data_IF_546442709990
#
_entry.id   IF_546442709990
#
_cell.length_a   1.000
_cell.length_b   1.000
_cell.length_c   1.000
_cell.angle_alpha   90.00
_cell.angle_beta   90.00
_cell.angle_gamma   90.00
#
_symmetry.space_group_name_H-M   'P 1'
#
loop_
_entity.id
_entity.type
_entity.pdbx_description
1 polymer ?
#
# COMPACT_ATOMS: atom_id res chain seq x y z
N UNK A 1 -0.63 -57.50 -17.26
CA UNK A 1 0.21 -57.02 -16.95
C UNK A 1 0.97 -56.41 -17.65
N UNK A 2 1.43 -54.71 -17.65
CA UNK A 2 1.47 -54.20 -16.71
C UNK A 2 1.44 -52.36 -16.72
N UNK A 3 0.43 -51.95 -15.96
CA UNK A 3 0.38 -50.55 -16.15
C UNK A 3 0.85 -49.50 -15.89
N UNK A 4 1.38 -48.44 -16.56
CA UNK A 4 2.59 -47.16 -16.40
C UNK A 4 1.58 -46.47 -15.19
N UNK A 5 2.91 -46.42 -13.95
CA UNK A 5 2.18 -45.43 -12.90
C UNK A 5 3.34 -44.32 -13.45
N UNK A 6 2.73 -43.60 -13.61
CA UNK A 6 3.20 -41.83 -13.54
C UNK A 6 2.79 -41.94 -12.33
N UNK A 7 3.09 -40.66 -10.75
CA UNK A 7 1.99 -40.43 -10.26
C UNK A 7 3.27 -39.13 -9.41
N UNK A 8 3.21 -37.88 -10.03
CA UNK A 8 3.70 -36.09 -9.35
C UNK A 8 4.00 -36.68 -7.96
N UNK A 9 5.17 -36.39 -7.56
CA UNK A 9 5.90 -36.03 -6.42
C UNK A 9 5.15 -33.99 -6.15
N UNK A 10 3.98 -34.13 -5.74
CA UNK A 10 3.92 -33.02 -5.14
C UNK A 10 3.94 -32.56 -3.71
N UNK A 11 5.38 -32.00 -3.35
CA UNK A 11 5.74 -31.72 -1.76
C UNK A 11 4.70 -31.08 -1.34
N UNK A 12 3.35 -31.62 -0.77
CA UNK A 12 2.99 -30.66 0.80
C UNK A 12 3.89 -29.90 1.19
N UNK A 13 3.74 -28.62 1.37
CA UNK A 13 4.45 -27.67 2.28
C UNK A 13 3.47 -28.51 3.77
N UNK A 14 4.16 -28.56 4.82
CA UNK A 14 3.84 -28.55 6.14
C UNK A 14 2.44 -27.51 7.04
N UNK A 15 1.53 -28.05 7.09
CA UNK A 15 0.78 -27.48 7.69
C UNK A 15 0.97 -26.35 8.88
N UNK A 16 2.17 -26.87 9.42
CA UNK A 16 2.38 -25.62 10.68
C UNK A 16 3.26 -24.47 9.99
N UNK A 17 3.78 -24.46 8.64
CA UNK A 17 4.76 -23.33 8.05
C UNK A 17 3.03 -22.57 7.91
N UNK A 18 1.89 -22.87 7.38
CA UNK A 18 0.89 -22.15 6.32
C UNK A 18 -0.07 -21.35 7.84
N UNK A 19 -0.03 -21.90 9.33
CA UNK A 19 -0.80 -21.82 10.26
C UNK A 19 -0.03 -19.85 10.72
N UNK A 20 1.45 -20.42 10.84
CA UNK A 20 2.59 -18.99 10.98
C UNK A 20 2.52 -17.87 10.22
N UNK A 21 2.16 -17.81 8.86
CA UNK A 21 2.19 -17.10 7.88
C UNK A 21 0.60 -16.21 7.70
N UNK A 22 -0.15 -16.46 8.13
CA UNK A 22 -1.75 -16.04 8.68
C UNK A 22 -1.60 -15.07 9.53
N UNK A 23 -0.86 -15.03 10.69
CA UNK A 23 -0.56 -14.14 11.91
C UNK A 23 0.51 -13.28 11.22
N UNK A 24 1.42 -13.23 10.23
CA UNK A 24 2.18 -12.67 9.82
C UNK A 24 1.55 -11.53 8.47
N UNK A 25 0.72 -12.11 7.73
CA UNK A 25 -0.33 -11.58 6.77
C UNK A 25 -1.04 -10.38 7.82
N UNK A 26 -1.85 -10.72 9.12
CA UNK A 26 -2.26 -10.17 9.53
C UNK A 26 -1.90 -8.63 10.72
N UNK A 27 -0.72 -9.25 11.12
CA UNK A 27 0.77 -7.94 11.24
C UNK A 27 1.10 -7.17 10.47
N UNK A 28 1.24 -7.60 9.44
CA UNK A 28 1.46 -6.74 8.00
C UNK A 28 0.20 -5.62 7.49
N UNK A 29 -1.22 -5.90 8.41
CA UNK A 29 -2.30 -4.78 7.60
C UNK A 29 -2.34 -4.50 9.57
N UNK A 30 -1.80 -4.47 10.35
CA UNK A 30 -1.67 -3.99 11.77
C UNK A 30 -1.63 -2.79 11.63
N UNK A 31 -2.12 -1.69 12.37
CA UNK A 31 -2.06 -0.34 12.81
C UNK A 31 -0.40 -0.09 13.39
N UNK A 32 -0.27 -0.63 14.41
CA UNK A 32 1.06 -1.01 15.44
C UNK A 32 2.24 -1.27 14.47
N UNK A 33 2.15 -1.73 12.97
CA UNK A 33 3.60 -2.06 12.60
C UNK A 33 3.77 -1.18 11.82
N UNK A 34 5.21 -0.53 12.43
CA UNK A 34 6.16 1.14 11.67
C UNK A 34 6.45 1.17 11.15
N UNK A 35 5.63 0.94 9.52
CA UNK A 35 5.61 1.33 8.18
C UNK A 35 5.55 3.04 8.08
N UNK A 36 5.37 3.79 8.70
CA UNK A 36 5.05 5.14 8.20
C UNK A 36 3.69 5.45 7.83
N UNK A 37 2.90 4.94 7.48
CA UNK A 37 1.28 5.26 7.17
C UNK A 37 0.69 6.46 8.43
N UNK A 38 1.03 6.21 9.54
CA UNK A 38 0.84 7.39 10.65
C UNK A 38 1.68 8.75 10.49
N UNK A 39 2.59 8.44 9.47
CA UNK A 39 3.26 10.17 9.35
C UNK A 39 2.43 10.84 8.10
N UNK A 40 2.02 10.31 7.53
CA UNK A 40 1.37 10.90 6.40
C UNK A 40 -0.16 11.24 6.63
N UNK A 41 -0.58 11.98 5.59
CA UNK A 41 -2.20 12.81 5.66
C UNK A 41 -2.42 12.38 4.56
N UNK A 42 -1.90 11.68 3.07
CA UNK A 42 -2.50 11.76 2.03
C UNK A 42 -3.37 13.15 1.36
N UNK A 43 -2.80 14.33 1.71
CA UNK A 43 -3.04 15.83 1.31
C UNK A 43 -4.12 15.92 1.94
N UNK A 44 -5.01 15.08 3.33
CA UNK A 44 -6.13 15.75 3.87
C UNK A 44 -5.91 17.05 4.76
N UNK A 45 -4.48 17.10 5.30
CA UNK A 45 -4.08 18.49 5.77
C UNK A 45 -4.04 19.53 4.59
N UNK A 46 -3.42 19.35 3.68
CA UNK A 46 -3.28 20.36 2.71
C UNK A 46 -4.62 20.71 2.35
N UNK A 47 -6.16 20.08 2.41
CA UNK A 47 -7.25 20.26 1.65
C UNK A 47 -7.85 20.79 2.61
N UNK A 48 -7.93 20.89 4.06
CA UNK A 48 -8.31 21.28 5.00
C UNK A 48 -8.13 23.02 5.01
N UNK A 49 -6.95 22.87 5.18
CA UNK A 49 -6.23 24.41 4.80
C UNK A 49 -6.69 25.09 3.81
N UNK A 50 -6.63 24.15 2.77
CA UNK A 50 -7.28 24.88 1.15
C UNK A 50 -8.81 24.92 1.11
N UNK A 51 -9.79 25.01 2.52
CA UNK A 51 -10.85 25.07 2.41
C UNK A 51 -11.39 24.01 1.33
N UNK A 52 -10.93 23.09 0.84
CA UNK A 52 -11.93 21.88 -0.18
C UNK A 52 -12.26 21.18 1.09
N UNK A 53 -11.81 20.80 2.02
CA UNK A 53 -12.59 19.48 3.28
C UNK A 53 -13.16 20.76 4.53
N UNK A 54 -14.23 20.98 4.76
CA UNK A 54 -15.31 21.90 5.49
C UNK A 54 -15.54 20.86 6.45
N UNK A 55 -16.25 19.59 6.17
CA UNK A 55 -17.06 18.96 6.87
C UNK A 55 -16.73 17.52 6.58
N UNK A 56 -17.35 16.54 7.99
CA UNK A 56 -17.42 15.07 7.35
C UNK A 56 -17.62 14.52 6.31
N UNK A 57 -18.86 15.27 5.35
CA UNK A 57 -18.77 14.94 4.20
C UNK A 57 -18.22 15.23 2.70
N UNK A 58 -17.67 16.28 3.17
CA UNK A 58 -16.08 16.60 1.98
C UNK A 58 -15.42 15.76 2.57
N UNK A 59 -15.26 14.85 3.50
CA UNK A 59 -13.57 14.15 3.79
C UNK A 59 -14.00 12.84 3.19
N UNK A 60 -15.58 12.45 3.92
CA UNK A 60 -15.68 11.12 2.87
C UNK A 60 -16.05 10.97 1.59
N UNK A 61 -16.14 12.31 1.15
CA UNK A 61 -16.19 12.53 -0.64
C UNK A 61 -14.32 12.42 -0.80
N UNK A 62 -13.88 12.84 -0.36
CA UNK A 62 -12.21 13.08 -0.81
C UNK A 62 -11.56 11.69 -0.50
N UNK A 63 -11.56 11.18 0.71
CA UNK A 63 -11.63 9.72 0.74
C UNK A 63 -11.93 8.51 -0.44
N UNK A 64 -12.94 8.89 -0.91
CA UNK A 64 -13.11 8.09 -1.99
C UNK A 64 -12.66 8.41 -3.12
N UNK A 65 -12.26 9.66 -3.39
CA UNK A 65 -11.19 10.26 -4.67
C UNK A 65 -9.50 9.67 -3.91
N UNK A 66 -9.21 8.93 -2.94
CA UNK A 66 -7.96 8.72 -2.45
C UNK A 66 -7.96 7.16 -3.03
N UNK A 67 -9.20 6.39 -2.62
CA UNK A 67 -9.41 5.27 -2.87
C UNK A 67 -9.63 5.00 -4.18
N UNK A 68 -10.08 6.07 -4.74
CA UNK A 68 -9.94 5.84 -6.40
C UNK A 68 -8.75 5.93 -7.27
N UNK A 69 -7.76 6.93 -6.88
CA UNK A 69 -7.02 6.63 -7.32
C UNK A 69 -5.49 5.47 -7.01
N UNK A 70 -6.23 5.09 -5.80
CA UNK A 70 -5.27 4.30 -5.43
C UNK A 70 -5.44 3.04 -6.13
N UNK A 71 -6.57 2.92 -6.52
CA UNK A 71 -7.60 1.82 -7.17
C UNK A 71 -6.27 1.85 -8.24
N UNK A 72 -6.42 3.13 -9.26
CA UNK A 72 -6.19 3.30 -10.57
C UNK A 72 -4.51 3.50 -10.80
N UNK A 73 -3.57 3.95 -9.91
CA UNK A 73 -2.45 4.05 -9.99
C UNK A 73 -1.88 3.03 -9.03
N UNK A 74 -1.86 2.59 -7.73
CA UNK A 74 -1.17 2.02 -7.43
C UNK A 74 -1.34 0.55 -7.46
N UNK A 75 -2.69 -0.12 -7.39
CA UNK A 75 -2.98 -1.72 -7.64
C UNK A 75 -2.29 -2.12 -8.75
N UNK A 76 -1.72 -1.52 -9.86
CA UNK A 76 -1.46 -2.03 -10.67
C UNK A 76 0.56 -2.59 -10.18
N UNK A 77 0.97 -2.30 -9.72
CA UNK A 77 2.23 -2.62 -8.94
C UNK A 77 2.02 -3.33 -8.05
N UNK A 78 1.21 -3.14 -7.02
CA UNK A 78 1.06 -4.48 -5.77
C UNK A 78 0.53 -5.57 -6.68
N UNK A 79 -0.04 -5.90 -7.75
CA UNK A 79 -0.67 -6.94 -8.22
C UNK A 79 0.61 -7.24 -9.07
N UNK A 80 1.25 -6.78 -9.75
CA UNK A 80 2.21 -6.69 -10.54
C UNK A 80 3.54 -7.48 -9.04
N UNK A 81 4.05 -6.93 -8.68
CA UNK A 81 4.80 -6.93 -7.55
C UNK A 81 4.20 -8.34 -6.52
N UNK A 82 3.18 -8.92 -6.34
CA UNK A 82 2.87 -9.94 -5.26
C UNK A 82 2.73 -11.27 -6.45
N UNK A 83 2.44 -11.34 -7.51
CA UNK A 83 2.50 -12.11 -8.52
C UNK A 83 3.69 -12.51 -8.55
N UNK A 84 4.92 -11.40 -8.66
CA UNK A 84 6.09 -11.74 -9.42
C UNK A 84 6.90 -11.54 -8.04
N UNK A 85 7.40 -11.57 -6.94
CA UNK A 85 7.83 -11.22 -5.77
C UNK A 85 9.47 -11.45 -6.44
N UNK A 86 10.19 -10.69 -7.19
CA UNK A 86 11.64 -11.14 -7.31
C UNK A 86 12.23 -10.01 -7.30
N UNK A 87 13.41 -9.69 -7.49
CA UNK A 87 14.40 -8.52 -7.05
C UNK A 87 14.31 -7.59 -8.76
N UNK A 88 14.41 -8.63 -9.49
CA UNK A 88 14.56 -7.22 -11.10
C UNK A 88 12.89 -7.04 -11.47
N UNK A 89 12.30 -7.92 -11.08
CA UNK A 89 10.67 -7.34 -11.59
C UNK A 89 10.08 -5.99 -10.26
N UNK A 90 10.89 -6.80 -9.29
CA UNK A 90 10.72 -5.02 -7.75
C UNK A 90 11.48 -3.88 -8.78
N UNK A 91 12.93 -3.94 -8.97
CA UNK A 91 13.59 -2.65 -9.73
C UNK A 91 13.30 -2.14 -10.77
N UNK A 92 12.01 -2.83 -12.00
CA UNK A 92 11.66 -2.31 -12.75
C UNK A 92 10.61 -1.89 -12.37
N UNK A 93 9.61 -2.19 -11.97
CA UNK A 93 8.07 -1.64 -10.65
C UNK A 93 8.35 -0.44 -10.23
N UNK A 94 9.84 -0.66 -9.36
CA UNK A 94 9.75 0.72 -8.75
C UNK A 94 10.03 1.80 -9.55
N UNK A 95 11.23 1.67 -10.40
CA UNK A 95 11.64 2.95 -11.30
C UNK A 95 10.51 3.50 -11.91
N UNK A 96 9.68 2.56 -12.29
CA UNK A 96 8.83 2.56 -13.19
C UNK A 96 7.38 3.80 -12.44
N UNK A 97 6.90 3.55 -11.28
CA UNK A 97 6.79 4.28 -10.63
C UNK A 97 6.82 5.25 -10.19
N UNK A 98 8.56 5.60 -10.17
CA UNK A 98 9.21 6.63 -9.71
C UNK A 98 9.11 8.06 -10.77
N UNK A 99 8.93 7.42 -11.84
CA UNK A 99 8.90 8.11 -12.80
C UNK A 99 7.23 8.61 -13.41
N UNK A 100 6.59 7.66 -12.88
CA UNK A 100 5.44 7.96 -12.59
C UNK A 100 4.52 9.47 -11.50
N UNK A 101 5.28 9.53 -10.15
CA UNK A 101 5.06 10.01 -9.30
C UNK A 101 5.54 11.47 -9.73
N UNK A 102 5.20 12.27 -10.23
CA UNK A 102 5.30 13.72 -11.00
C UNK A 102 5.50 14.60 -9.57
N UNK A 103 4.54 14.41 -8.59
CA UNK A 103 4.30 15.03 -7.32
C UNK A 103 5.47 14.69 -6.11
N UNK A 104 5.92 15.53 -6.21
CA UNK A 104 7.88 15.74 -5.18
C UNK A 104 7.13 15.24 -3.76
N UNK A 105 6.03 15.42 -2.86
CA UNK A 105 5.06 15.21 -2.09
C UNK A 105 5.16 13.55 -1.91
N UNK A 106 3.92 13.64 -3.21
CA UNK A 106 3.73 12.05 -3.29
C UNK A 106 4.85 11.15 -3.09
N UNK A 107 5.69 11.52 -4.18
CA UNK A 107 6.94 10.50 -4.16
C UNK A 107 7.83 10.39 -2.91
N UNK A 108 8.32 11.22 -2.05
CA UNK A 108 8.38 11.22 -0.97
C UNK A 108 7.77 10.28 -0.21
N UNK A 109 6.90 10.51 0.15
CA UNK A 109 5.68 9.73 0.56
C UNK A 109 5.76 8.29 0.41
N UNK A 110 6.25 7.71 -0.64
CA UNK A 110 5.98 7.10 -1.03
C UNK A 110 7.19 6.06 -0.49
N UNK A 111 8.52 6.55 -0.97
CA UNK A 111 9.48 6.28 -1.09
C UNK A 111 9.99 6.20 1.01
N UNK A 112 9.25 7.41 1.56
CA UNK A 112 9.67 6.98 3.09
C UNK A 112 8.92 5.56 3.62
N UNK A 113 7.51 5.48 3.09
CA UNK A 113 6.94 4.34 3.19
C UNK A 113 7.38 3.13 3.14
N UNK A 114 7.51 3.08 1.63
CA UNK A 114 8.00 1.47 1.54
C UNK A 114 9.57 1.40 2.06
N UNK A 115 10.53 2.43 1.93
CA UNK A 115 11.76 2.05 2.68
C UNK A 115 11.25 1.49 4.46
N UNK A 116 10.45 2.17 5.01
CA UNK A 116 10.28 1.65 6.28
C UNK A 116 9.29 0.46 6.45
N UNK A 117 8.53 0.39 5.27
CA UNK A 117 8.08 -1.40 5.58
C UNK A 117 8.60 -2.47 5.25
N UNK A 118 9.77 -1.78 4.19
CA UNK A 118 10.92 -3.04 3.92
C UNK A 118 11.79 -3.34 5.12
N UNK A 119 12.38 -2.16 5.73
CA UNK A 119 13.07 -2.50 6.55
C UNK A 119 12.25 -3.28 8.05
N UNK A 120 10.97 -3.14 8.12
CA UNK A 120 10.35 -3.57 9.14
C UNK A 120 9.81 -5.42 8.50
N UNK A 121 9.61 -5.50 7.29
CA UNK A 121 9.33 -6.64 6.92
C UNK A 121 10.67 -7.78 6.80
N UNK A 122 12.22 -7.03 6.58
CA UNK A 122 13.01 -7.86 6.46
C UNK A 122 13.29 -7.78 8.29
N UNK A 123 12.92 -7.00 9.19
CA UNK A 123 13.11 -7.60 10.34
C UNK A 123 12.16 -8.27 11.40
N UNK A 124 10.77 -8.57 11.20
CA UNK A 124 9.81 -8.99 11.95
C UNK A 124 9.50 -10.36 11.15
N UNK A 125 9.96 -10.56 9.50
CA UNK A 125 9.32 -11.42 8.82
C UNK A 125 10.36 -12.64 8.37
N UNK A 126 10.96 -13.25 9.73
CA UNK A 126 12.23 -14.05 9.87
C UNK A 126 12.27 -15.48 9.49
N UNK A 127 10.68 -15.70 8.72
CA UNK A 127 10.36 -16.61 8.39
C UNK A 127 10.71 -16.64 6.76
N UNK A 128 10.99 -15.70 6.33
CA UNK A 128 11.22 -14.67 4.82
C UNK A 128 12.77 -14.62 4.46
N UNK A 129 13.59 -15.31 4.84
CA UNK A 129 15.08 -14.56 4.53
C UNK A 129 14.94 -13.85 3.04
N UNK A 130 14.57 -14.00 2.24
CA UNK A 130 14.16 -13.20 0.98
C UNK A 130 14.33 -11.77 1.21
N UNK A 131 13.60 -11.41 2.16
CA UNK A 131 13.44 -9.86 2.51
C UNK A 131 14.66 -9.20 3.15
N UNK A 132 15.09 -10.42 3.60
CA UNK A 132 16.69 -9.52 3.98
C UNK A 132 17.77 -9.37 3.24
N UNK A 133 17.19 -10.64 2.11
CA UNK A 133 18.41 -10.00 1.31
C UNK A 133 17.94 -9.38 0.42
N UNK A 134 16.92 -9.23 -0.40
CA UNK A 134 16.92 -8.05 -1.10
C UNK A 134 16.93 -6.85 -0.69
N UNK A 135 16.66 -6.50 0.99
CA UNK A 135 16.98 -4.76 1.54
C UNK A 135 18.18 -4.89 1.62
N UNK A 136 19.14 -6.19 1.83
CA UNK A 136 20.88 -5.59 1.47
C UNK A 136 21.14 -5.44 0.29
N UNK A 137 21.06 -6.28 -0.54
CA UNK A 137 21.33 -6.25 -2.25
C UNK A 137 21.09 -4.51 -2.61
N UNK A 138 20.02 -4.17 -2.53
CA UNK A 138 19.55 -3.03 -2.42
C UNK A 138 20.01 -1.77 -1.91
N UNK A 139 20.15 -1.84 -0.77
CA UNK A 139 20.72 -0.93 0.23
C UNK A 139 21.94 -0.38 -0.69
N UNK A 140 22.27 0.94 -0.91
CA UNK A 140 23.55 1.89 -1.36
C UNK A 140 23.84 1.39 -2.44
N UNK A 141 22.91 0.93 -3.40
CA UNK A 141 23.22 0.66 -4.87
C UNK A 141 22.54 2.02 -5.72
N UNK A 142 21.49 2.69 -4.87
CA UNK A 142 20.72 3.26 -5.51
C UNK A 142 19.84 3.21 -6.98
N UNK A 143 19.58 2.08 -7.19
CA UNK A 143 19.00 1.50 -8.02
C UNK A 143 17.06 1.37 -7.89
N UNK A 144 17.17 1.59 -6.68
CA UNK A 144 15.86 1.44 -5.83
C UNK A 144 15.08 2.27 -5.23
N UNK A 145 14.84 3.04 -5.06
CA UNK A 145 13.88 4.27 -4.52
C UNK A 145 13.13 3.50 -2.83
N UNK A 146 12.53 2.23 -3.34
CA UNK A 146 11.39 1.60 -1.98
C UNK A 146 10.19 2.30 -2.17
N UNK A 147 9.57 2.73 -3.87
CA UNK A 147 8.04 2.71 -3.26
C UNK A 147 7.37 1.48 -2.63
N UNK A 148 6.37 2.50 -1.86
CA UNK A 148 5.43 1.56 -0.88
C UNK A 148 4.59 0.41 -1.69
N UNK A 149 3.86 1.12 -2.97
CA UNK A 149 3.07 -0.10 -3.57
C UNK A 149 4.07 -1.48 -3.98
N UNK A 150 4.94 -1.30 -4.81
CA UNK A 150 5.79 -2.32 -4.93
C UNK A 150 6.64 -2.80 -3.92
N UNK A 151 6.98 -2.75 -2.85
CA UNK A 151 7.40 -3.04 -1.61
C UNK A 151 6.37 -4.04 -0.86
N UNK A 152 4.98 -3.22 -0.70
CA UNK A 152 4.01 -4.07 -0.16
C UNK A 152 3.60 -5.11 -0.98
N UNK A 153 3.81 -5.12 -2.62
CA UNK A 153 3.44 -6.34 -2.96
C UNK A 153 4.15 -7.78 -2.64
N UNK A 154 5.46 -6.95 -3.00
CA UNK A 154 6.26 -8.18 -2.70
C UNK A 154 6.23 -8.76 -0.76
N UNK A 155 6.33 -8.25 -0.32
CA UNK A 155 5.86 -8.52 1.11
C UNK A 155 4.62 -9.30 1.01
N UNK A 156 3.54 -8.92 0.28
CA UNK A 156 2.35 -9.92 1.05
C UNK A 156 2.25 -10.68 -0.19
N UNK A 157 3.25 -10.98 -1.22
CA UNK A 157 3.75 -12.08 -2.19
C UNK A 157 4.09 -13.30 -1.66
N UNK A 158 5.26 -12.73 -0.96
CA UNK A 158 6.57 -13.65 0.22
C UNK A 158 5.69 -14.39 1.43
N UNK A 159 4.56 -13.41 2.19
CA UNK A 159 3.79 -13.85 3.18
C UNK A 159 3.09 -14.85 2.56
N UNK A 160 2.71 -15.31 1.23
CA UNK A 160 1.60 -15.96 0.44
C UNK A 160 0.37 -15.33 0.09
N UNK A 161 0.18 -14.23 0.07
CA UNK A 161 -1.33 -13.78 0.08
C UNK A 161 -1.74 -13.76 -1.11
N UNK A 162 -2.62 -14.08 -1.64
CA UNK A 162 -3.10 -13.99 -3.02
C UNK A 162 -3.26 -12.72 -3.59
N UNK A 163 -3.17 -12.84 -4.87
CA UNK A 163 -3.15 -11.60 -5.74
C UNK A 163 -4.50 -10.40 -5.18
N UNK A 164 -5.49 -11.03 -5.08
CA UNK A 164 -6.97 -10.34 -4.46
C UNK A 164 -7.01 -9.94 -3.27
N UNK A 165 -6.33 -10.44 -2.02
CA UNK A 165 -6.11 -10.25 -0.96
C UNK A 165 -5.08 -9.30 -0.47
N UNK A 166 -3.83 -9.10 -1.45
CA UNK A 166 -3.27 -8.34 -1.44
C UNK A 166 -3.92 -6.86 -1.60
N UNK A 167 -4.39 -6.84 -2.77
CA UNK A 167 -4.60 -5.70 -3.55
C UNK A 167 -5.95 -4.83 -2.32
N UNK A 168 -7.28 -5.93 -1.73
CA UNK A 168 -7.71 -5.62 -1.09
C UNK A 168 -6.76 -4.81 0.35
N UNK A 169 -6.04 -5.63 0.73
CA UNK A 169 -4.70 -5.30 1.91
C UNK A 169 -4.68 -4.04 1.90
N UNK A 170 -4.03 -3.62 0.71
CA UNK A 170 -3.86 -2.21 0.46
C UNK A 170 -4.63 -0.82 0.27
N UNK A 171 -5.59 -1.51 -0.28
CA UNK A 171 -6.90 -0.72 -0.10
C UNK A 171 -7.34 -0.57 1.69
N UNK A 172 -7.10 -1.31 2.08
CA UNK A 172 -7.38 -1.45 3.64
C UNK A 172 -6.60 -0.63 4.15
N UNK A 173 -5.64 -0.48 4.47
CA UNK A 173 -4.34 0.15 5.27
C UNK A 173 -4.63 1.74 5.19
N UNK A 174 -4.71 1.62 3.77
CA UNK A 174 -4.72 3.09 3.16
C UNK A 174 -6.05 3.92 3.40
N UNK A 175 -6.92 3.17 3.02
CA UNK A 175 -8.35 3.48 4.65
C UNK A 175 -7.94 4.00 5.50
N UNK A 176 -7.68 2.73 6.27
CA UNK A 176 -7.23 3.06 7.46
C UNK A 176 -6.41 4.15 8.43
N UNK A 177 -5.60 4.29 7.35
CA UNK A 177 -4.43 5.84 7.63
C UNK A 177 -4.96 7.32 7.49
N UNK A 178 -5.97 7.27 5.85
CA UNK A 178 -6.54 8.25 6.11
C UNK A 178 -7.29 8.66 6.87
N UNK A 179 -8.08 7.95 7.49
CA UNK A 179 -9.44 7.80 8.81
C UNK A 179 -8.13 8.07 9.97
N UNK A 180 -7.06 7.48 10.09
CA UNK A 180 -6.21 7.84 11.22
C UNK A 180 -6.04 9.04 11.56
N UNK A 181 -5.77 9.60 10.00
CA UNK A 181 -5.00 10.99 10.27
C UNK A 181 -6.18 12.11 9.84
N UNK A 182 -7.20 11.89 9.96
CA UNK A 182 -8.38 12.76 9.69
C UNK A 182 -8.71 13.07 11.20
N UNK A 183 -8.87 11.59 12.59
CA UNK A 183 -9.12 11.30 13.21
C UNK A 183 -7.97 12.79 14.43
N UNK A 184 -6.87 12.81 13.83
CA UNK A 184 -5.70 13.54 14.33
C UNK A 184 -5.56 14.61 13.84
N UNK A 185 -6.45 15.28 12.86
CA UNK A 185 -6.49 16.44 12.52
C UNK A 185 -8.06 16.92 13.27
N UNK A 186 -9.14 15.84 13.97
CA UNK A 186 -9.87 16.59 14.74
C UNK A 186 -11.14 16.77 13.67
N UNK A 187 -11.12 16.25 12.65
CA UNK A 187 -12.26 16.28 11.76
C UNK A 187 -13.04 15.44 11.84
N UNK A 188 -13.07 14.07 12.51
CA UNK A 188 -13.93 13.42 12.55
C UNK A 188 -13.85 12.43 14.59
N UNK A 189 -14.23 12.07 15.20
CA UNK A 189 -14.03 11.58 16.24
C UNK A 189 -13.47 9.99 15.98
N UNK A 190 -12.75 9.10 17.01
CA UNK A 190 -12.26 7.94 16.58
C UNK A 190 -13.65 7.02 16.51
N UNK A 191 -14.37 6.84 17.42
CA UNK A 191 -15.56 6.49 17.20
C UNK A 191 -17.00 6.72 15.87
N UNK A 192 -16.23 8.42 15.41
CA UNK A 192 -17.05 8.32 14.33
C UNK A 192 -16.16 7.94 13.12
N UNK A 193 -14.73 7.65 13.27
CA UNK A 193 -14.29 7.11 12.04
C UNK A 193 -14.41 5.90 11.61
N UNK A 194 -14.36 5.18 12.91
CA UNK A 194 -14.42 3.96 12.25
C UNK A 194 -16.03 3.57 11.99
N UNK A 195 -17.07 4.13 12.38
CA UNK A 195 -18.10 3.99 11.38
C UNK A 195 -18.06 4.28 10.31
N UNK A 196 -17.87 5.78 10.05
CA UNK A 196 -17.60 6.63 8.48
C UNK A 196 -16.61 5.11 7.54
N UNK A 197 -15.63 4.43 8.61
CA UNK A 197 -14.57 3.68 7.55
C UNK A 197 -15.26 2.61 7.14
N UNK A 198 -16.12 1.81 7.91
CA UNK A 198 -17.46 0.44 8.03
C UNK A 198 -17.84 0.95 6.68
N UNK A 199 -18.75 2.53 6.52
CA UNK A 199 -19.55 2.74 5.62
C UNK A 199 -18.99 2.78 4.21
N UNK A 200 -17.22 3.32 4.20
CA UNK A 200 -16.98 3.73 3.06
C UNK A 200 -16.25 2.28 2.54
N UNK A 201 -16.43 1.12 3.30
CA UNK A 201 -15.82 -0.38 2.83
C UNK A 201 -16.29 -0.65 1.72
N UNK A 202 -17.86 -0.60 1.29
CA UNK A 202 -18.83 -1.02 0.13
C UNK A 202 -18.37 -0.38 -1.20
N UNK A 203 -17.97 1.34 -0.95
CA UNK A 203 -17.27 2.10 -2.07
C UNK A 203 -16.05 0.94 -2.42
N UNK A 204 -15.19 0.88 -0.98
CA UNK A 204 -13.34 0.35 -1.73
C UNK A 204 -13.69 -0.76 -2.55
N UNK A 205 -14.96 -1.72 -1.87
CA UNK A 205 -14.36 -2.65 -2.43
C UNK A 205 -15.29 -2.84 -4.02
N UNK A 206 -16.34 -1.84 -4.06
CA UNK A 206 -16.40 -1.79 -5.41
C UNK A 206 -15.05 -1.32 -6.55
N UNK A 207 -14.45 -0.45 -5.69
CA UNK A 207 -12.80 0.29 -6.84
C UNK A 207 -12.13 -0.57 -6.65
N UNK A 208 -12.00 -1.38 -5.74
CA UNK A 208 -10.69 -2.95 -6.09
C UNK A 208 -11.29 -3.51 -7.25
N UNK A 209 -12.82 -4.44 -6.82
CA UNK A 209 -13.04 -4.69 -8.07
C UNK A 209 -12.92 -4.21 -9.98
N UNK A 210 -13.27 -2.75 -9.87
CA UNK A 210 -12.95 -1.87 -10.84
C UNK A 210 -11.53 -1.98 -11.54
N UNK A 211 -10.58 -2.48 -10.42
CA UNK A 211 -9.01 -1.91 -10.89
C UNK A 211 -7.89 -3.25 -10.25
N UNK A 212 -8.43 -3.94 -9.72
CA UNK A 212 -7.67 -5.15 -9.82
C UNK A 212 -7.58 -5.79 -10.44
N UNK A 213 -6.23 -6.24 -10.96
CA UNK A 213 -5.96 -7.59 -11.86
C UNK A 213 -5.50 -6.65 -13.06
N UNK A 214 -4.69 -5.25 -13.11
CA UNK A 214 -4.55 -4.72 -14.13
C UNK A 214 -3.09 -4.30 -14.26
N UNK A 215 -2.13 -4.47 -15.57
CA UNK A 215 -1.10 -4.00 -15.60
C UNK A 215 -0.70 -2.88 -15.38
N UNK A 216 0.75 -3.05 -15.09
CA UNK A 216 1.46 -1.39 -15.00
C UNK A 216 1.49 -0.42 -16.06
N UNK A 217 0.66 -0.54 -17.02
CA UNK A 217 0.62 -0.08 -17.88
C UNK A 217 -0.57 0.65 -18.44
N UNK A 218 -1.38 -0.03 -17.05
CA UNK A 218 -2.63 0.69 -17.37
C UNK A 218 -2.87 1.75 -16.29
N UNK A 219 -1.74 1.86 -15.15
CA UNK A 219 -1.84 3.29 -13.95
C UNK A 219 -1.91 4.42 -14.28
N UNK A 220 -2.83 4.76 -14.16
CA UNK A 220 -3.61 6.07 -14.48
C UNK A 220 -3.69 7.10 -12.66
N UNK A 221 -3.74 8.48 -13.22
CA UNK A 221 -4.51 9.01 -11.88
C UNK A 221 -5.78 9.39 -12.82
N UNK A 222 -6.64 9.63 -11.78
CA UNK A 222 -8.10 9.70 -12.05
C UNK A 222 -8.37 10.93 -11.64
N UNK A 223 -8.17 11.20 -10.00
CA UNK A 223 -8.43 12.53 -9.89
C UNK A 223 -7.21 13.35 -10.02
N UNK A 224 -6.87 14.37 -10.27
CA UNK A 224 -5.88 14.93 -10.49
C UNK A 224 -5.61 16.66 -9.49
N UNK A 225 -6.67 16.45 -8.66
CA UNK A 225 -7.10 17.52 -7.72
C UNK A 225 -6.55 16.99 -6.89
N UNK A 226 -6.24 15.10 -6.16
CA UNK A 226 -5.48 15.45 -4.82
C UNK A 226 -4.30 15.46 -5.59
N UNK A 227 -3.95 15.34 -5.69
CA UNK A 227 -2.17 15.42 -7.03
C UNK A 227 -1.83 16.87 -6.62
N UNK A 228 -2.78 17.03 -7.20
CA UNK A 228 -2.54 19.06 -6.82
C UNK A 228 -2.28 19.59 -5.42
N UNK A 229 -3.33 19.42 -4.47
CA UNK A 229 -3.02 19.63 -3.22
C UNK A 229 -2.35 18.72 -2.10
N UNK A 230 -2.39 17.60 -2.69
CA UNK A 230 -0.40 17.22 -1.66
C UNK A 230 0.27 17.69 -2.20
N UNK A 231 0.43 18.07 -3.39
CA UNK A 231 1.54 18.82 -3.87
C UNK A 231 1.61 19.97 -2.94
N UNK A 232 0.40 20.88 -2.59
CA UNK A 232 0.42 22.16 -2.05
C UNK A 232 0.80 22.25 0.01
N UNK A 233 0.76 20.70 0.03
CA UNK A 233 1.56 20.63 1.63
C UNK A 233 2.81 20.52 1.89
N UNK A 234 3.69 20.92 0.96
CA UNK A 234 5.05 21.83 1.10
C UNK A 234 5.17 23.08 1.66
N UNK A 235 3.64 23.72 1.58
CA UNK A 235 3.83 25.40 1.48
C UNK A 235 2.70 25.65 2.94
N UNK A 236 2.33 24.62 3.69
CA UNK A 236 1.82 25.17 4.89
C UNK A 236 2.60 25.58 5.59
N UNK A 237 2.04 26.65 6.45
CA UNK A 237 3.01 27.17 7.43
C UNK A 237 3.12 26.39 8.59
N UNK A 238 2.05 25.74 8.58
CA UNK A 238 2.21 24.52 10.18
C UNK A 238 1.86 23.39 9.56
N UNK A 239 2.22 22.19 10.01
CA UNK A 239 2.22 20.62 9.65
C UNK A 239 2.56 19.85 10.80
N UNK A 240 1.40 19.18 11.04
CA UNK A 240 1.38 17.94 11.69
C UNK A 240 1.69 16.57 11.17
N UNK A 241 1.54 16.64 10.16
CA UNK A 241 2.25 15.44 8.90
C UNK A 241 3.60 15.79 8.03
N UNK A 242 4.20 14.80 7.56
CA UNK A 242 5.55 14.72 6.61
C UNK A 242 4.75 14.95 5.19
N UNK A 243 3.46 14.79 4.93
CA UNK A 243 3.17 14.94 3.71
C UNK A 243 1.12 14.86 3.69
#
# INVERSE_FOLDING_TARGET
MEGKKEIDGAKEKPASTSFSLHWSQWQLIDSILPTGGFAHSFGIEAAIQARVILNPEDFQTYVIHVLENTGSLLLPYVYSAAMCPDLDNWRKLDRMLDATLTNEVSRKASVSQGSALMRVAAAVFTEIPSLKIMREMSLGSGIVAFHHAPVFGIVCGLLGMDSETSQRAYMFITLRDAFSAATRLNLVGPLGAAVLQHQVSIAAETMLKRWMNREVEDACQTAPLLDTLQGCHGYLFSRLFCS
#
